data_IF_909337092158
#
_entry.id   IF_909337092158
#
_cell.length_a   1.000
_cell.length_b   1.000
_cell.length_c   1.000
_cell.angle_alpha   90.00
_cell.angle_beta   90.00
_cell.angle_gamma   90.00
#
_symmetry.space_group_name_H-M   'P 1'
#
loop_
_entity.id
_entity.type
_entity.pdbx_description
1 polymer ?
#
# COMPACT_ATOMS: atom_id res chain seq x y z
N UNK A 1 -12.83 44.87 -30.27
CA UNK A 1 -11.41 44.57 -28.96
C UNK A 1 -11.67 43.24 -28.60
N UNK A 2 -13.45 43.12 -27.84
CA UNK A 2 -13.72 42.66 -26.60
C UNK A 2 -14.15 40.58 -27.31
N UNK A 3 -14.94 40.51 -28.35
CA UNK A 3 -15.02 39.68 -29.15
C UNK A 3 -14.07 38.05 -28.58
N UNK A 4 -12.40 39.07 -29.30
CA UNK A 4 -11.32 38.26 -28.72
C UNK A 4 -10.88 38.17 -27.37
N UNK A 5 -11.68 39.07 -26.28
CA UNK A 5 -11.35 38.95 -25.19
C UNK A 5 -12.41 37.83 -24.78
N UNK A 6 -13.52 37.71 -25.52
CA UNK A 6 -14.24 36.40 -24.63
C UNK A 6 -13.74 35.15 -25.70
N UNK A 7 -13.42 34.88 -26.64
CA UNK A 7 -12.27 33.69 -26.98
C UNK A 7 -11.19 33.94 -26.45
N UNK A 8 -10.53 34.83 -26.05
CA UNK A 8 -9.14 34.08 -25.07
C UNK A 8 -9.91 34.03 -24.24
N UNK A 9 -11.02 34.50 -23.42
CA UNK A 9 -11.13 33.76 -22.13
C UNK A 9 -11.44 32.63 -21.98
N UNK A 10 -12.28 31.99 -22.68
CA UNK A 10 -12.84 30.77 -23.64
C UNK A 10 -11.55 29.80 -23.58
N UNK A 11 -10.55 30.51 -24.16
CA UNK A 11 -8.98 29.61 -23.94
C UNK A 11 -8.30 29.47 -22.91
N UNK A 12 -8.45 30.44 -22.46
CA UNK A 12 -7.93 30.42 -20.54
C UNK A 12 -8.32 29.90 -19.94
N UNK A 13 -9.55 29.80 -19.98
CA UNK A 13 -10.61 28.86 -18.99
C UNK A 13 -10.38 27.18 -19.27
N UNK A 14 -9.96 27.26 -20.21
CA UNK A 14 -9.74 25.96 -21.04
C UNK A 14 -8.46 25.25 -20.89
N UNK A 15 -7.35 25.96 -20.76
CA UNK A 15 -5.80 25.75 -20.28
C UNK A 15 -5.75 25.50 -18.67
N UNK A 16 -6.65 26.71 -17.74
CA UNK A 16 -6.96 26.44 -16.82
C UNK A 16 -7.07 25.33 -15.75
N UNK A 17 -7.96 24.82 -16.99
CA UNK A 17 -8.61 23.35 -16.67
C UNK A 17 -7.63 22.28 -17.00
N UNK A 18 -6.86 22.44 -18.11
CA UNK A 18 -5.65 21.93 -18.16
C UNK A 18 -5.14 21.37 -17.21
N UNK A 19 -4.33 22.68 -16.90
CA UNK A 19 -3.02 23.07 -15.71
C UNK A 19 -3.59 22.53 -14.23
N UNK A 20 -5.00 22.65 -14.02
CA UNK A 20 -5.73 21.71 -12.96
C UNK A 20 -5.85 20.40 -12.73
N UNK A 21 -6.15 20.29 -13.86
CA UNK A 21 -6.26 18.57 -13.90
C UNK A 21 -4.88 18.26 -13.93
N UNK A 22 -4.12 18.45 -14.56
CA UNK A 22 -2.16 18.35 -14.71
C UNK A 22 -2.06 18.47 -13.04
N UNK A 23 -2.06 19.49 -12.45
CA UNK A 23 -1.00 19.75 -10.77
C UNK A 23 -2.33 18.65 -10.15
N UNK A 24 -3.80 18.63 -10.23
CA UNK A 24 -4.40 17.22 -9.60
C UNK A 24 -3.69 16.08 -9.87
N UNK A 25 -3.55 15.67 -10.96
CA UNK A 25 -2.74 14.24 -11.25
C UNK A 25 -1.91 14.08 -10.48
N UNK A 26 -1.02 15.00 -10.86
CA UNK A 26 0.52 15.40 -10.24
C UNK A 26 0.42 14.95 -8.63
N UNK A 27 -0.12 15.47 -7.93
CA UNK A 27 -0.65 15.62 -6.70
C UNK A 27 -1.49 14.19 -6.56
N UNK A 28 -2.41 14.01 -6.44
CA UNK A 28 -2.80 12.68 -6.53
C UNK A 28 -1.87 11.03 -6.73
N UNK A 29 -0.61 11.45 -7.49
CA UNK A 29 0.05 10.30 -7.39
C UNK A 29 0.69 10.77 -6.14
N UNK A 30 1.43 11.40 -6.11
CA UNK A 30 2.40 11.68 -4.86
C UNK A 30 1.58 11.44 -3.58
N UNK A 31 0.41 11.52 -3.16
CA UNK A 31 -0.55 11.61 -2.12
C UNK A 31 -0.97 10.05 -2.39
N UNK A 32 -1.00 9.27 -3.39
CA UNK A 32 -0.64 7.51 -2.92
C UNK A 32 0.42 7.33 -2.45
N UNK A 33 1.26 7.48 -3.27
CA UNK A 33 2.77 6.78 -3.17
C UNK A 33 3.02 6.56 -1.66
N UNK A 34 3.00 7.35 -0.31
CA UNK A 34 3.35 7.86 0.48
C UNK A 34 3.10 6.73 1.50
N UNK A 35 1.35 7.05 1.70
CA UNK A 35 0.56 5.64 2.34
C UNK A 35 1.12 4.63 2.14
N UNK A 36 1.21 4.26 1.05
CA UNK A 36 1.43 2.43 0.53
C UNK A 36 2.89 2.24 1.15
N UNK A 37 3.96 2.79 1.04
CA UNK A 37 5.14 2.87 1.40
C UNK A 37 5.16 2.95 2.71
N UNK A 38 4.36 3.10 3.63
CA UNK A 38 3.96 3.18 4.89
C UNK A 38 3.58 1.89 5.53
N UNK A 39 2.98 1.79 4.47
CA UNK A 39 2.08 0.24 4.99
C UNK A 39 2.56 -0.97 4.33
N UNK A 40 3.21 -0.82 3.63
CA UNK A 40 4.63 -1.84 3.06
C UNK A 40 5.63 -2.04 4.23
N UNK A 41 6.14 -0.66 4.52
CA UNK A 41 7.00 -0.90 5.98
C UNK A 41 6.61 -1.75 6.90
N UNK A 42 5.48 -1.22 7.43
CA UNK A 42 4.55 -1.73 9.00
C UNK A 42 4.03 -3.34 8.64
N UNK A 43 3.95 -3.71 7.34
CA UNK A 43 3.92 -5.39 6.93
C UNK A 43 5.15 -5.93 6.99
N UNK A 44 6.20 -5.39 6.23
CA UNK A 44 7.71 -6.04 6.78
C UNK A 44 8.19 -5.53 7.78
N UNK A 45 7.55 -4.71 8.67
CA UNK A 45 8.21 -5.27 10.13
C UNK A 45 7.85 -5.67 10.67
N UNK A 46 6.54 -6.52 10.92
CA UNK A 46 5.38 -7.27 11.67
C UNK A 46 5.87 -8.34 10.83
N UNK A 47 5.69 -8.82 10.17
CA UNK A 47 6.54 -10.12 9.64
C UNK A 47 7.91 -10.47 10.07
N UNK A 48 8.37 -10.05 9.71
CA UNK A 48 10.09 -9.71 10.04
C UNK A 48 10.13 -10.13 11.62
N UNK A 49 9.84 -8.86 12.25
CA UNK A 49 9.64 -9.45 13.85
C UNK A 49 8.96 -11.06 13.94
N UNK A 50 7.61 -11.27 13.39
CA UNK A 50 7.22 -12.74 13.67
C UNK A 50 8.03 -13.67 13.04
N UNK A 51 8.46 -13.85 12.17
CA UNK A 51 8.96 -14.51 11.52
C UNK A 51 10.71 -15.49 12.22
N UNK A 52 11.27 -13.73 12.34
CA UNK A 52 12.61 -14.08 12.27
C UNK A 52 13.26 -13.59 14.05
N UNK A 53 12.37 -12.97 14.80
CA UNK A 53 12.97 -12.73 16.29
C UNK A 53 12.08 -13.86 17.03
N UNK A 54 10.18 -14.01 16.59
CA UNK A 54 9.89 -14.66 17.79
C UNK A 54 9.76 -15.96 17.32
N UNK A 55 10.05 -16.63 16.17
CA UNK A 55 10.07 -18.07 15.93
C UNK A 55 11.28 -18.17 16.16
N UNK A 56 12.42 -17.68 15.83
CA UNK A 56 14.17 -17.99 16.50
C UNK A 56 14.10 -17.75 17.98
N UNK A 57 13.45 -17.32 18.81
CA UNK A 57 13.41 -17.32 20.41
C UNK A 57 12.97 -18.67 20.49
N UNK A 58 11.52 -18.47 19.84
CA UNK A 58 10.72 -19.99 20.62
C UNK A 58 11.80 -21.17 19.85
N UNK A 59 12.26 -21.50 18.90
CA UNK A 59 12.91 -22.48 18.54
C UNK A 59 14.32 -22.44 19.67
N UNK A 60 14.50 -21.68 20.13
CA UNK A 60 15.59 -21.11 21.11
C UNK A 60 15.37 -21.70 22.31
N UNK A 61 13.87 -21.58 22.69
CA UNK A 61 13.54 -22.19 23.98
C UNK A 61 13.26 -23.39 24.00
N UNK A 62 12.87 -24.11 23.07
CA UNK A 62 12.50 -25.49 22.39
C UNK A 62 14.02 -26.25 22.73
N UNK A 63 15.29 -25.88 22.22
CA UNK A 63 16.20 -26.18 21.33
C UNK A 63 17.52 -26.28 22.56
N UNK A 64 17.54 -25.05 23.15
CA UNK A 64 18.79 -24.09 23.38
C UNK A 64 20.11 -24.31 22.89
N UNK A 65 19.70 -24.00 21.46
CA UNK A 65 20.42 -23.34 20.52
C UNK A 65 21.10 -22.38 20.52
N UNK A 66 22.48 -22.11 20.81
CA UNK A 66 22.68 -20.67 20.91
C UNK A 66 22.87 -19.90 19.44
N UNK A 67 22.89 -20.14 18.25
CA UNK A 67 23.07 -19.75 17.42
C UNK A 67 21.52 -19.13 16.99
N UNK A 68 20.71 -19.76 17.12
CA UNK A 68 19.07 -19.42 16.96
C UNK A 68 18.83 -18.15 17.91
N UNK A 69 19.56 -17.60 19.06
CA UNK A 69 19.32 -16.35 19.91
C UNK A 69 20.06 -15.81 18.90
N UNK A 70 21.43 -15.71 18.54
CA UNK A 70 22.46 -14.81 17.89
C UNK A 70 21.85 -14.34 16.48
N UNK A 71 20.93 -15.26 15.78
CA UNK A 71 20.08 -14.99 14.42
C UNK A 71 19.05 -13.79 15.26
N UNK A 72 18.28 -14.02 16.36
CA UNK A 72 17.05 -13.39 16.98
C UNK A 72 17.61 -12.10 17.25
N UNK A 73 18.94 -11.90 17.97
CA UNK A 73 19.65 -10.71 18.06
C UNK A 73 19.78 -9.72 16.85
N UNK A 74 20.15 -10.55 16.23
CA UNK A 74 20.56 -9.87 14.70
C UNK A 74 19.47 -9.46 14.10
N UNK A 75 18.62 -10.04 14.33
CA UNK A 75 17.23 -9.57 13.37
C UNK A 75 16.56 -8.47 14.11
N UNK A 76 16.78 -8.55 15.56
CA UNK A 76 16.02 -7.38 16.70
C UNK A 76 17.41 -6.49 16.42
N UNK A 77 18.31 -6.50 16.01
CA UNK A 77 19.45 -4.88 15.95
C UNK A 77 18.68 -4.12 14.58
N UNK A 78 18.37 -5.13 13.91
CA UNK A 78 18.17 -5.11 11.75
C UNK A 78 16.60 -4.43 12.16
N UNK A 79 15.66 -4.38 12.69
CA UNK A 79 14.64 -4.45 12.94
C UNK A 79 14.86 -2.06 13.84
N UNK A 80 15.63 -2.37 14.85
CA UNK A 80 15.76 -1.30 15.84
C UNK A 80 16.60 -0.05 14.26
N UNK A 81 17.27 -0.45 13.49
CA UNK A 81 18.17 0.14 11.89
C UNK A 81 16.72 0.28 11.39
N UNK A 82 16.01 -0.07 10.87
CA UNK A 82 14.35 0.09 10.18
C UNK A 82 13.26 0.89 11.03
N UNK A 83 13.58 0.90 12.36
CA UNK A 83 12.58 2.34 13.01
C UNK A 83 13.50 3.11 12.99
N UNK A 84 14.73 3.72 12.80
CA UNK A 84 15.27 5.00 12.38
C UNK A 84 14.54 5.87 11.35
N UNK A 85 14.07 5.48 10.14
CA UNK A 85 13.21 6.09 9.01
C UNK A 85 11.74 6.84 9.13
N UNK A 86 11.88 5.56 10.08
CA UNK A 86 10.05 5.97 10.60
C UNK A 86 9.49 7.24 11.28
N UNK A 87 8.72 7.91 10.99
CA UNK A 87 8.03 8.76 12.22
C UNK A 87 8.19 8.71 13.45
N UNK A 88 9.10 9.86 14.02
CA UNK A 88 8.84 9.74 15.31
C UNK A 88 8.33 9.18 16.33
N UNK A 89 6.77 10.18 16.30
CA UNK A 89 5.67 9.63 16.65
C UNK A 89 5.22 8.16 16.38
N UNK A 90 5.51 7.08 15.83
CA UNK A 90 4.90 5.93 15.80
C UNK A 90 6.76 4.73 16.00
N UNK A 91 8.14 5.70 16.16
CA UNK A 91 8.65 4.94 17.06
C UNK A 91 9.01 4.68 18.07
N UNK A 92 8.46 5.75 18.92
CA UNK A 92 8.34 6.10 20.32
C UNK A 92 7.70 5.22 21.01
N UNK A 93 6.54 4.53 20.17
CA UNK A 93 5.61 3.48 20.79
C UNK A 93 6.44 2.18 20.84
N UNK A 94 6.82 1.83 19.58
CA UNK A 94 7.75 0.18 19.49
C UNK A 94 8.90 0.52 20.03
N UNK A 95 10.28 1.22 20.38
CA UNK A 95 11.26 0.95 20.38
C UNK A 95 11.20 0.36 21.93
N UNK A 96 10.98 1.38 23.08
CA UNK A 96 10.72 0.79 24.56
C UNK A 96 10.54 -0.81 24.51
N UNK A 97 10.07 -1.33 23.90
CA UNK A 97 9.47 -2.48 23.79
C UNK A 97 10.43 -3.68 23.37
N UNK A 98 10.88 -2.76 22.08
CA UNK A 98 12.10 -3.56 21.70
C UNK A 98 13.44 -3.54 22.55
N UNK A 99 14.17 -2.43 22.79
CA UNK A 99 15.00 -2.38 23.89
C UNK A 99 14.67 -3.38 25.21
N UNK A 100 13.60 -3.45 25.63
CA UNK A 100 13.28 -3.88 26.90
C UNK A 100 13.35 -5.71 26.13
N UNK A 101 13.10 -6.08 24.64
CA UNK A 101 13.33 -7.67 24.57
C UNK A 101 14.39 -7.39 24.47
N UNK A 102 15.38 -6.59 23.59
CA UNK A 102 16.71 -7.13 23.41
C UNK A 102 17.74 -7.09 24.57
N UNK A 103 17.27 -6.10 25.37
CA UNK A 103 17.99 -6.62 26.77
C UNK A 103 18.08 -7.52 27.86
N UNK A 104 16.42 -8.17 27.97
CA UNK A 104 16.38 -9.64 28.47
C UNK A 104 16.61 -10.60 27.50
N UNK A 105 16.38 -10.57 26.26
CA UNK A 105 17.03 -11.35 25.06
C UNK A 105 19.20 -11.96 25.68
N UNK A 106 19.87 -10.77 25.75
CA UNK A 106 21.24 -10.63 25.94
C UNK A 106 21.42 -11.09 27.05
N UNK A 107 20.49 -10.94 28.26
CA UNK A 107 20.19 -11.27 29.80
C UNK A 107 19.99 -12.22 30.28
N UNK A 108 19.31 -12.75 30.39
CA UNK A 108 18.57 -13.57 30.83
C UNK A 108 17.45 -15.01 29.89
N UNK A 109 17.70 -14.66 28.65
CA UNK A 109 17.39 -15.47 27.73
C UNK A 109 18.75 -16.26 27.36
N UNK A 110 19.72 -15.45 26.95
CA UNK A 110 21.29 -16.03 27.41
C UNK A 110 21.92 -17.16 28.50
N UNK A 111 21.05 -16.89 29.49
CA UNK A 111 21.51 -18.01 30.51
C UNK A 111 20.49 -18.76 30.65
N UNK A 112 19.68 -18.62 30.06
CA UNK A 112 18.16 -19.84 30.21
C UNK A 112 18.59 -20.47 29.30
N UNK A 113 19.69 -20.46 28.21
CA UNK A 113 20.11 -21.41 27.35
C UNK A 113 20.70 -22.57 27.86
N UNK A 114 22.07 -22.14 29.13
CA UNK A 114 22.69 -23.37 29.69
C UNK A 114 21.48 -24.09 30.67
N UNK A 115 20.23 -24.29 31.13
CA UNK A 115 19.40 -24.72 31.54
C UNK A 115 18.64 -25.32 30.28
N UNK A 116 18.77 -25.14 29.15
CA UNK A 116 18.13 -26.05 27.83
C UNK A 116 18.24 -27.39 27.07
N UNK A 117 19.73 -28.03 27.89
CA UNK A 117 19.69 -29.01 28.25
C UNK A 117 18.72 -30.26 28.29
N UNK A 118 18.31 -31.83 28.57
CA UNK A 118 17.37 -32.57 28.81
C UNK A 118 17.51 -32.41 30.34
N UNK A 119 16.65 -31.54 31.03
CA UNK A 119 17.21 -31.22 32.39
C UNK A 119 16.37 -32.99 33.41
N UNK A 120 16.48 -34.17 32.65
CA UNK A 120 15.44 -35.11 32.81
C UNK A 120 16.94 -36.58 32.55
N UNK A 121 18.09 -35.88 32.14
CA UNK A 121 18.98 -37.14 31.80
C UNK A 121 19.64 -37.45 32.33
N UNK A 122 20.04 -36.75 33.86
CA UNK A 122 20.34 -37.28 34.87
C UNK A 122 19.45 -37.83 36.03
N UNK A 123 18.66 -37.77 36.08
CA UNK A 123 17.47 -38.46 36.82
C UNK A 123 17.02 -40.14 35.73
N UNK A 124 16.75 -40.30 34.26
CA UNK A 124 16.95 -40.81 33.55
C UNK A 124 18.27 -42.00 33.95
N UNK A 125 19.27 -41.42 33.39
CA UNK A 125 20.68 -41.92 34.14
C UNK A 125 20.80 -42.88 35.42
N UNK A 126 20.58 -41.73 36.32
CA UNK A 126 20.10 -42.49 37.87
C UNK A 126 19.14 -43.15 37.69
N UNK A 127 18.12 -43.21 37.05
CA UNK A 127 16.72 -44.79 37.18
C UNK A 127 17.52 -45.98 36.34
N UNK A 128 18.19 -45.81 35.23
CA UNK A 128 18.84 -47.13 34.46
C UNK A 128 20.00 -47.72 35.31
N UNK A 129 21.01 -46.52 36.12
CA UNK A 129 21.79 -47.12 36.99
C UNK A 129 21.27 -47.98 38.14
N UNK A 130 20.06 -47.17 38.97
CA UNK A 130 19.23 -47.83 40.02
C UNK A 130 18.55 -49.57 39.20
N UNK A 131 18.21 -49.30 38.49
CA UNK A 131 17.89 -50.74 37.71
C UNK A 131 18.86 -51.58 37.55
N UNK A 132 19.77 -51.28 37.31
CA UNK A 132 21.40 -52.27 36.53
C UNK A 132 21.65 -52.91 38.32
N UNK A 133 21.97 -52.19 39.26
CA UNK A 133 22.84 -52.49 40.34
C UNK A 133 21.19 -53.32 41.07
N UNK A 134 19.93 -53.35 40.83
CA UNK A 134 18.96 -54.19 41.33
C UNK A 134 19.01 -55.53 40.80
N UNK A 135 19.40 -55.68 39.56
CA UNK A 135 19.82 -56.77 38.60
C UNK A 135 20.56 -57.23 38.93
N UNK A 136 21.74 -56.97 39.43
CA UNK A 136 23.25 -57.24 40.10
C UNK A 136 22.72 -57.97 41.26
N UNK A 137 22.00 -57.18 41.90
CA UNK A 137 22.08 -57.90 43.24
C UNK A 137 20.99 -58.90 43.14
N UNK A 138 20.02 -59.21 42.34
CA UNK A 138 19.52 -60.24 42.03
C UNK A 138 20.18 -61.29 41.51
N UNK A 139 20.98 -61.35 40.47
CA UNK A 139 22.39 -62.03 40.31
C UNK A 139 22.66 -62.93 40.76
N UNK A 140 23.76 -61.65 42.20
CA UNK A 140 24.42 -61.86 43.49
C UNK A 140 23.60 -63.01 44.45
N UNK A 141 22.09 -62.98 44.81
CA UNK A 141 21.51 -63.98 45.11
C UNK A 141 21.54 -64.88 44.54
N UNK A 142 21.06 -65.26 42.94
CA UNK A 142 21.21 -66.52 42.23
C UNK A 142 22.29 -67.30 42.57
N UNK A 143 23.14 -66.80 42.47
CA UNK A 143 24.40 -67.52 42.05
C UNK A 143 25.24 -67.67 43.67
N UNK A 144 24.36 -67.01 44.49
CA UNK A 144 24.19 -67.80 46.12
C UNK A 144 24.10 -69.29 46.49
N UNK A 145 24.74 -69.97 47.02
CA UNK A 145 24.30 -71.33 47.09
C UNK A 145 23.60 -71.43 49.00
N UNK A 146 23.72 -70.36 49.59
CA UNK A 146 22.97 -70.50 50.69
C UNK A 146 21.79 -70.04 50.78
N UNK A 147 21.55 -70.55 52.35
CA UNK A 147 19.70 -70.81 52.28
C UNK A 147 19.20 -69.61 52.93
N UNK A 148 20.10 -68.56 52.86
CA UNK A 148 19.33 -67.24 52.87
C UNK A 148 19.48 -66.44 51.54
N UNK A 149 19.57 -67.31 50.59
CA UNK A 149 19.38 -66.11 48.78
C UNK A 149 18.53 -65.94 48.48
N UNK A 150 17.08 -66.78 49.14
CA UNK A 150 15.71 -66.77 48.75
C UNK A 150 15.19 -65.58 49.03
N UNK A 151 15.52 -64.92 50.52
CA UNK A 151 15.47 -63.73 51.05
C UNK A 151 15.65 -62.56 50.27
N UNK A 152 16.53 -62.66 49.77
CA UNK A 152 17.02 -61.32 48.87
C UNK A 152 15.68 -60.68 47.86
N UNK A 153 15.18 -62.10 46.98
CA UNK A 153 14.45 -62.14 45.60
C UNK A 153 13.40 -60.63 45.96
N UNK A 154 12.44 -61.08 47.42
CA UNK A 154 11.05 -60.24 47.72
C UNK A 154 11.53 -58.66 47.62
N UNK A 155 12.16 -58.55 48.19
CA UNK A 155 12.51 -56.94 48.67
C UNK A 155 12.82 -56.17 47.41
N UNK A 156 13.43 -57.38 46.21
CA UNK A 156 14.29 -56.72 44.92
C UNK A 156 12.97 -57.05 43.96
N UNK A 157 12.10 -57.90 43.96
CA UNK A 157 11.16 -57.49 42.79
C UNK A 157 10.21 -56.40 43.33
N UNK A 158 10.13 -56.24 44.77
CA UNK A 158 9.49 -54.80 45.76
C UNK A 158 9.98 -53.60 44.93
N UNK A 159 11.13 -53.78 44.76
CA UNK A 159 11.94 -52.03 44.86
C UNK A 159 12.20 -52.19 43.04
N UNK A 160 11.99 -53.04 42.08
CA UNK A 160 12.27 -52.93 40.40
C UNK A 160 11.13 -52.62 40.29
N UNK A 161 9.52 -52.71 41.18
CA UNK A 161 8.51 -52.49 40.53
C UNK A 161 7.83 -51.32 40.93
N UNK A 162 8.68 -50.66 41.88
CA UNK A 162 8.23 -49.22 42.82
C UNK A 162 9.32 -48.34 41.65
N UNK A 163 10.22 -48.70 41.39
CA UNK A 163 11.29 -48.24 40.39
C UNK A 163 10.24 -47.72 39.04
N UNK A 164 9.50 -49.09 38.41
CA UNK A 164 9.44 -48.16 37.19
C UNK A 164 7.55 -47.73 37.33
N UNK A 165 7.32 -47.68 39.19
CA UNK A 165 6.06 -46.55 38.99
C UNK A 165 6.73 -45.06 39.34
N UNK A 166 7.89 -45.15 39.22
CA UNK A 166 8.95 -44.23 40.34
C UNK A 166 9.43 -43.51 38.71
N UNK A 167 9.72 -44.07 37.59
CA UNK A 167 9.86 -43.62 36.45
C UNK A 167 8.80 -43.36 35.46
N UNK A 168 7.74 -43.74 35.88
CA UNK A 168 6.29 -43.02 34.95
C UNK A 168 5.64 -41.87 35.89
N UNK A 169 5.91 -41.87 36.93
CA UNK A 169 5.38 -40.67 37.43
C UNK A 169 5.98 -39.28 37.52
N UNK A 170 7.66 -39.69 37.17
CA UNK A 170 8.57 -38.54 37.04
C UNK A 170 8.09 -38.11 35.77
N UNK A 171 7.69 -38.61 34.91
CA UNK A 171 7.09 -38.74 33.46
C UNK A 171 6.11 -38.10 32.91
N UNK A 172 5.15 -38.32 33.94
CA UNK A 172 4.18 -37.48 33.70
C UNK A 172 4.09 -35.85 35.05
N UNK A 173 5.51 -36.31 35.58
CA UNK A 173 5.65 -34.68 36.34
C UNK A 173 6.39 -33.59 35.40
N UNK A 174 7.24 -34.42 34.93
CA UNK A 174 8.00 -33.70 33.48
C UNK A 174 6.78 -33.13 32.84
N UNK A 175 5.86 -34.06 32.42
CA UNK A 175 4.91 -33.75 31.04
C UNK A 175 3.46 -32.97 31.51
N UNK A 176 3.36 -32.94 32.21
CA UNK A 176 2.51 -31.83 33.17
C UNK A 176 2.43 -30.96 33.78
N UNK A 177 3.91 -30.81 34.50
CA UNK A 177 4.57 -29.56 35.05
C UNK A 177 3.69 -29.59 36.53
N UNK A 178 2.45 -30.18 37.24
CA UNK A 178 2.03 -30.09 38.38
C UNK A 178 3.02 -30.63 39.44
N UNK A 179 3.28 -29.71 40.45
CA UNK A 179 4.19 -30.04 41.30
C UNK A 179 3.46 -31.20 42.61
N UNK A 180 2.41 -31.30 42.53
CA UNK A 180 1.20 -32.17 43.33
C UNK A 180 2.05 -33.49 43.37
N UNK A 181 2.43 -33.74 42.17
CA UNK A 181 3.51 -35.30 41.05
C UNK A 181 4.48 -35.72 41.84
N UNK A 182 4.80 -34.77 42.78
CA UNK A 182 6.58 -34.98 43.01
C UNK A 182 6.18 -35.75 44.33
N UNK A 183 4.79 -35.00 44.86
CA UNK A 183 4.79 -35.93 46.25
C UNK A 183 4.73 -37.62 46.07
N UNK A 184 4.45 -38.33 45.11
CA UNK A 184 3.72 -38.99 44.49
C UNK A 184 5.52 -40.41 44.03
N UNK A 185 6.10 -39.22 43.31
CA UNK A 185 7.45 -39.60 42.89
C UNK A 185 8.37 -39.96 44.82
N UNK A 186 8.32 -38.85 45.53
CA UNK A 186 8.66 -39.03 46.76
C UNK A 186 8.56 -39.90 47.61
N UNK A 187 6.68 -40.36 47.32
CA UNK A 187 6.49 -41.27 47.76
C UNK A 187 6.89 -43.25 47.21
N UNK A 188 6.92 -42.86 46.51
CA UNK A 188 7.67 -44.25 45.48
C UNK A 188 9.08 -44.39 46.26
N UNK A 189 9.76 -43.26 45.98
CA UNK A 189 11.71 -43.55 46.37
C UNK A 189 11.44 -43.99 47.67
N UNK A 190 10.78 -43.58 48.61
CA UNK A 190 10.29 -43.53 50.15
C UNK A 190 10.52 -45.69 50.34
N UNK A 191 9.63 -45.96 49.77
CA UNK A 191 9.22 -47.32 49.17
C UNK A 191 10.61 -48.06 48.60
N UNK A 192 11.32 -47.72 47.91
CA UNK A 192 12.52 -48.22 47.55
C UNK A 192 13.24 -48.36 48.13
N UNK A 193 13.20 -47.03 49.06
CA UNK A 193 14.37 -46.90 50.22
C UNK A 193 14.10 -48.20 51.44
N UNK A 194 12.70 -48.36 51.79
CA UNK A 194 12.38 -49.00 52.66
C UNK A 194 12.77 -50.65 52.45
N UNK A 195 12.64 -51.02 51.05
CA UNK A 195 13.18 -52.25 50.67
C UNK A 195 14.86 -52.52 50.26
N UNK A 196 15.41 -51.36 50.33
CA UNK A 196 16.94 -50.90 50.34
C UNK A 196 17.04 -51.25 51.85
N UNK A 197 17.03 -50.60 52.87
CA UNK A 197 17.19 -50.90 54.25
C UNK A 197 17.22 -52.76 54.47
N UNK A 198 15.49 -53.33 54.18
CA UNK A 198 16.03 -54.90 54.21
C UNK A 198 16.87 -55.38 53.74
N UNK A 199 17.26 -55.21 52.62
CA UNK A 199 18.08 -55.69 51.81
C UNK A 199 19.07 -56.13 52.44
N UNK A 200 20.05 -54.64 53.20
CA UNK A 200 21.12 -53.93 53.84
C UNK A 200 21.17 -54.60 55.04
N UNK A 201 19.86 -54.65 55.78
CA UNK A 201 19.87 -55.88 57.14
C UNK A 201 20.14 -57.48 56.98
N UNK A 202 19.62 -57.99 55.78
CA UNK A 202 20.29 -59.35 55.09
C UNK A 202 21.90 -59.87 55.17
N UNK A 203 21.98 -61.16 55.70
CA UNK A 203 23.49 -61.29 55.75
C UNK A 203 23.94 -61.55 54.37
N UNK A 204 25.23 -60.91 54.60
CA UNK A 204 25.93 -61.58 53.16
C UNK A 204 26.38 -62.74 52.42
N UNK A 205 26.19 -62.96 51.35
CA UNK A 205 26.07 -64.62 50.57
C UNK A 205 26.95 -65.34 50.39
N UNK A 206 28.52 -64.64 50.56
CA UNK A 206 29.91 -64.83 50.01
C UNK A 206 29.93 -65.34 49.13
N UNK A 207 29.68 -64.41 47.67
CA UNK A 207 29.95 -64.86 46.72
C UNK A 207 30.76 -63.33 46.16
N UNK A 208 32.23 -63.74 46.38
CA UNK A 208 33.96 -63.42 45.66
C UNK A 208 33.29 -62.38 45.16
N UNK A 209 33.64 -61.07 44.69
CA UNK A 209 33.91 -60.66 43.69
C UNK A 209 35.23 -60.88 43.39
N UNK A 210 35.45 -61.45 41.85
CA UNK A 210 36.73 -61.65 40.72
C UNK A 210 37.61 -60.21 40.27
N UNK A 211 37.40 -58.88 41.78
CA UNK A 211 38.19 -58.04 41.44
C UNK A 211 40.12 -58.14 40.82
N UNK A 212 39.93 -58.78 39.63
CA UNK A 212 40.69 -59.12 39.00
C UNK A 212 42.21 -57.57 39.33
N UNK A 213 42.62 -57.48 40.29
CA UNK A 213 43.25 -55.99 40.36
C UNK A 213 44.34 -56.18 39.22
N UNK A 214 44.44 -55.25 38.03
CA UNK A 214 45.83 -55.57 37.34
C UNK A 214 47.56 -55.74 37.43
N UNK A 215 47.42 -56.10 39.22
CA UNK A 215 48.09 -56.58 39.59
C UNK A 215 48.63 -57.53 39.70
N UNK A 216 47.48 -58.26 39.92
CA UNK A 216 47.62 -60.09 39.85
C UNK A 216 48.12 -60.98 39.04
N UNK A 217 47.56 -60.30 37.37
CA UNK A 217 48.11 -60.07 36.04
C UNK A 217 49.51 -60.06 35.57
N UNK A 218 50.36 -59.38 35.95
CA UNK A 218 51.18 -58.73 36.17
C UNK A 218 52.14 -59.52 37.50
N UNK A 219 51.67 -59.70 38.33
CA UNK A 219 52.57 -60.66 39.25
C UNK A 219 52.68 -62.25 38.44
N UNK A 220 51.75 -62.62 37.74
CA UNK A 220 51.19 -64.24 37.46
C UNK A 220 52.95 -64.10 36.59
N UNK A 221 52.72 -62.58 35.64
CA UNK A 221 53.41 -63.06 34.80
C UNK A 221 55.12 -62.85 34.96
N UNK A 222 55.16 -62.56 36.12
CA UNK A 222 57.07 -62.23 36.96
C UNK A 222 56.97 -63.23 37.28
N UNK A 223 56.22 -64.07 37.68
CA UNK A 223 56.41 -65.52 38.65
C UNK A 223 56.74 -65.29 40.10
N UNK A 224 56.14 -63.89 40.47
CA UNK A 224 56.32 -64.20 42.03
C UNK A 224 55.07 -64.63 42.82
N UNK A 225 55.32 -65.26 43.51
CA UNK A 225 54.30 -65.94 44.63
C UNK A 225 53.23 -64.41 45.28
N UNK A 226 51.87 -64.09 45.07
CA UNK A 226 51.21 -63.60 45.64
C UNK A 226 50.65 -63.70 47.13
N UNK A 227 51.90 -63.77 48.09
CA UNK A 227 51.80 -64.52 49.42
C UNK A 227 51.42 -62.81 50.30
N UNK A 228 49.97 -62.24 49.27
CA UNK A 228 49.11 -60.99 50.23
C UNK A 228 47.96 -62.11 50.16
N UNK A 229 47.10 -62.06 51.30
CA UNK A 229 46.02 -61.99 51.75
C UNK A 229 45.10 -61.72 50.54
N UNK A 230 44.74 -62.05 50.20
CA UNK A 230 43.13 -61.06 48.71
C UNK A 230 42.05 -61.37 49.94
N UNK A 231 42.23 -60.19 50.32
CA UNK A 231 40.78 -59.93 50.80
C UNK A 231 39.50 -59.67 49.93
N UNK A 232 39.16 -60.94 49.84
CA UNK A 232 37.94 -61.00 48.88
C UNK A 232 36.98 -60.48 49.94
N UNK A 233 36.58 -59.21 49.35
CA UNK A 233 35.48 -58.84 49.57
C UNK A 233 34.15 -59.36 49.03
N UNK A 234 32.93 -59.49 49.67
CA UNK A 234 32.01 -59.73 49.24
C UNK A 234 31.45 -59.07 48.43
N UNK A 235 30.59 -59.04 46.71
CA UNK A 235 30.43 -58.61 45.82
C UNK A 235 28.73 -57.79 46.74
N UNK A 236 28.51 -58.64 47.58
CA UNK A 236 27.26 -57.71 47.78
C UNK A 236 27.46 -56.66 48.72
N UNK A 237 28.60 -56.58 49.59
CA UNK A 237 29.07 -54.98 49.98
C UNK A 237 29.03 -53.60 49.07
N UNK A 238 29.70 -53.89 48.23
CA UNK A 238 29.43 -52.76 46.97
C UNK A 238 28.57 -52.56 46.10
N UNK A 239 27.23 -53.89 46.39
CA UNK A 239 26.50 -53.46 45.06
C UNK A 239 25.29 -52.85 46.68
N UNK A 240 25.13 -53.14 47.60
CA UNK A 240 24.44 -52.87 48.70
C UNK A 240 24.65 -51.20 49.27
N UNK A 241 26.30 -51.01 48.71
CA UNK A 241 26.79 -49.55 49.11
C UNK A 241 26.13 -48.64 48.34
N UNK A 242 26.51 -48.74 46.53
CA UNK A 242 26.25 -48.18 45.69
C UNK A 242 24.78 -47.79 45.29
N UNK A 243 23.78 -49.41 46.00
CA UNK A 243 22.21 -48.48 45.64
C UNK A 243 21.95 -47.29 46.78
N UNK A 244 22.57 -47.56 48.48
CA UNK A 244 22.19 -46.66 48.79
C UNK A 244 23.09 -45.22 48.81
N UNK A 245 23.95 -45.38 48.27
CA UNK A 245 24.31 -44.26 47.29
C UNK A 245 23.88 -43.45 46.42
N UNK A 246 22.87 -44.29 45.24
CA UNK A 246 22.20 -44.12 44.04
C UNK A 246 20.97 -43.28 45.12
N UNK A 247 20.20 -44.28 45.99
CA UNK A 247 19.13 -43.56 46.46
C UNK A 247 18.92 -42.72 47.45
N UNK A 248 20.15 -41.79 47.83
CA UNK A 248 20.11 -40.40 49.00
C UNK A 248 20.51 -39.52 48.04
N UNK A 249 21.34 -39.77 46.64
CA UNK A 249 21.80 -38.60 45.63
C UNK A 249 20.37 -38.52 44.60
N UNK A 250 18.81 -39.27 44.87
CA UNK A 250 18.19 -39.58 43.28
C UNK A 250 16.81 -38.24 44.08
N UNK A 251 16.86 -37.85 45.39
CA UNK A 251 15.94 -36.80 46.01
C UNK A 251 16.21 -35.44 45.27
N UNK A 252 17.98 -35.39 45.68
CA UNK A 252 18.48 -33.78 45.44
C UNK A 252 18.66 -33.67 44.13
N UNK A 253 18.89 -34.64 43.15
CA UNK A 253 18.65 -34.38 41.98
C UNK A 253 17.52 -34.14 41.84
N UNK A 254 15.96 -34.84 42.08
CA UNK A 254 14.59 -34.97 41.71
C UNK A 254 14.13 -32.76 41.88
N UNK A 255 14.25 -32.62 43.15
CA UNK A 255 14.56 -30.86 43.28
C UNK A 255 15.12 -30.07 42.11
N UNK A 256 16.89 -30.15 42.01
CA UNK A 256 17.44 -29.58 40.86
C UNK A 256 16.44 -29.47 39.59
N UNK A 257 16.31 -30.83 39.18
CA UNK A 257 15.01 -30.78 37.85
C UNK A 257 14.16 -30.40 37.95
N UNK A 258 13.05 -30.16 39.42
CA UNK A 258 11.79 -29.52 39.39
C UNK A 258 12.26 -27.93 39.56
N UNK A 259 13.49 -26.97 40.23
CA UNK A 259 13.02 -25.71 40.07
C UNK A 259 13.98 -25.24 38.73
N UNK A 260 14.92 -26.29 37.89
CA UNK A 260 14.67 -25.88 36.27
C UNK A 260 13.27 -25.74 35.99
N UNK A 261 12.73 -26.90 35.26
CA UNK A 261 11.26 -27.23 35.43
C UNK A 261 10.69 -25.79 35.59
N UNK A 262 10.36 -25.39 36.85
CA UNK A 262 10.29 -24.31 36.95
C UNK A 262 10.33 -22.54 36.33
N UNK A 263 11.76 -22.79 36.57
CA UNK A 263 12.51 -21.45 36.11
C UNK A 263 12.73 -21.60 34.23
N UNK A 264 12.54 -22.40 33.79
CA UNK A 264 12.18 -22.48 31.99
C UNK A 264 10.47 -22.18 32.16
N UNK A 265 9.62 -22.82 32.41
CA UNK A 265 8.24 -22.37 32.59
C UNK A 265 7.99 -20.90 32.59
N UNK A 266 8.54 -20.24 33.91
CA UNK A 266 8.81 -19.14 34.36
C UNK A 266 9.51 -18.04 33.42
N UNK A 267 10.64 -18.60 32.58
CA UNK A 267 11.25 -17.72 31.71
C UNK A 267 10.41 -17.89 29.88
N UNK A 268 10.43 -18.92 30.04
CA UNK A 268 9.11 -18.89 28.94
C UNK A 268 8.03 -18.26 28.61
N UNK A 269 7.02 -18.06 29.75
CA UNK A 269 6.10 -16.79 30.27
C UNK A 269 6.47 -15.81 29.60
N UNK A 270 7.29 -15.25 30.59
CA UNK A 270 8.04 -14.24 30.52
C UNK A 270 8.27 -13.87 29.31
N UNK A 271 8.90 -14.57 28.72
CA UNK A 271 9.09 -14.44 26.87
C UNK A 271 7.98 -14.31 26.15
N UNK A 272 7.26 -14.96 26.58
CA UNK A 272 5.92 -14.92 25.54
C UNK A 272 5.54 -13.71 26.31
N UNK A 273 5.04 -13.21 27.06
CA UNK A 273 4.74 -11.38 27.46
C UNK A 273 5.23 -10.81 26.94
N UNK A 274 6.82 -10.28 26.91
CA UNK A 274 7.60 -9.65 26.31
C UNK A 274 7.41 -9.62 24.58
N UNK A 275 7.34 -10.58 23.74
CA UNK A 275 7.23 -10.64 22.77
C UNK A 275 5.94 -10.45 22.63
N UNK A 276 4.64 -10.30 22.97
CA UNK A 276 2.97 -9.93 22.80
C UNK A 276 3.19 -8.54 23.12
N UNK A 277 4.26 -8.13 23.95
CA UNK A 277 4.17 -6.95 24.51
C UNK A 277 4.41 -6.05 23.08
N UNK A 278 5.54 -6.38 22.30
CA UNK A 278 6.17 -5.89 21.10
C UNK A 278 5.16 -6.13 19.81
N UNK A 279 4.48 -7.35 19.59
CA UNK A 279 3.39 -7.67 18.92
C UNK A 279 2.46 -6.51 19.13
N UNK A 280 1.91 -6.43 20.32
CA UNK A 280 0.53 -5.21 20.29
C UNK A 280 1.18 -3.98 20.39
N UNK A 281 2.08 -3.11 20.69
CA UNK A 281 2.65 -2.21 20.52
C UNK A 281 2.94 -1.75 18.72
N UNK A 282 3.28 -2.84 18.00
CA UNK A 282 3.04 -3.01 16.55
C UNK A 282 1.81 -2.96 15.50
N UNK A 283 1.12 -3.60 16.66
CA UNK A 283 -0.34 -4.01 16.11
C UNK A 283 -1.25 -2.51 16.01
N UNK A 284 -0.55 -1.38 17.49
CA UNK A 284 -1.37 -0.33 17.67
C UNK A 284 -0.65 0.16 16.57
N UNK A 285 0.06 0.81 15.84
CA UNK A 285 0.39 1.71 14.79
C UNK A 285 -0.52 1.29 13.48
N UNK A 286 -0.90 0.14 13.70
CA UNK A 286 -2.28 -0.35 12.57
C UNK A 286 -3.44 1.12 12.17
N UNK A 287 -4.10 1.16 12.98
CA UNK A 287 -4.91 2.26 13.45
C UNK A 287 -4.49 3.79 12.97
N UNK A 288 -3.02 3.98 13.64
CA UNK A 288 -2.55 5.39 13.79
C UNK A 288 -1.86 5.22 12.04
N UNK A 289 -1.83 4.49 11.21
CA UNK A 289 -1.37 4.36 9.52
C UNK A 289 -2.41 4.46 8.64
N UNK A 290 -4.06 3.51 9.59
CA UNK A 290 -5.48 3.53 9.06
C UNK A 290 -5.27 5.48 8.99
N UNK A 291 -5.84 5.68 10.45
CA UNK A 291 -5.98 7.20 10.27
C UNK A 291 -5.80 7.86 9.52
N UNK A 292 -4.61 7.96 9.07
CA UNK A 292 -3.97 8.97 8.44
C UNK A 292 -4.21 8.84 6.86
N UNK A 293 -4.64 7.25 6.44
CA UNK A 293 -5.15 7.02 5.04
C UNK A 293 -6.64 7.23 5.01
N UNK A 294 -7.71 7.95 6.14
CA UNK A 294 -9.09 8.50 6.07
C UNK A 294 -8.74 9.37 5.84
N UNK A 295 -7.88 10.16 6.02
CA UNK A 295 -8.18 12.13 6.61
C UNK A 295 -7.93 12.43 4.86
N UNK A 296 -6.71 11.57 4.19
CA UNK A 296 -6.05 11.63 2.75
C UNK A 296 -7.10 11.64 2.00
N UNK A 297 -8.07 10.20 1.85
CA UNK A 297 -9.25 9.91 1.35
C UNK A 297 -10.18 10.62 0.91
N UNK A 298 -10.66 11.52 2.33
CA UNK A 298 -11.93 12.50 1.72
C UNK A 298 -11.17 14.05 1.53
N UNK A 299 -9.65 14.11 1.78
CA UNK A 299 -9.14 15.20 1.27
C UNK A 299 -8.92 15.28 -0.08
N UNK A 300 -9.01 13.94 -0.50
CA UNK A 300 -8.95 13.62 -2.28
C UNK A 300 -10.67 14.03 -2.48
N UNK A 301 -11.15 13.12 -1.91
CA UNK A 301 -12.62 13.37 -3.08
C UNK A 301 -13.14 14.41 -2.48
N UNK A 302 -12.80 15.36 -1.24
CA UNK A 302 -13.27 16.76 -1.65
C UNK A 302 -12.48 17.56 -2.86
N UNK A 303 -11.34 17.09 -3.17
CA UNK A 303 -10.89 18.05 -4.43
C UNK A 303 -11.13 17.23 -5.50
N UNK A 304 -11.86 16.32 -5.80
CA UNK A 304 -12.50 15.29 -7.01
C UNK A 304 -13.84 16.33 -7.21
N UNK A 305 -14.13 16.67 -6.10
CA UNK A 305 -15.67 16.75 -6.05
C UNK A 305 -15.61 18.60 -6.62
N UNK A 306 -15.10 19.32 -6.11
CA UNK A 306 -14.35 20.80 -6.33
C UNK A 306 -14.35 20.77 -8.27
N UNK A 307 -13.25 19.89 -8.67
CA UNK A 307 -12.83 20.12 -9.93
C UNK A 307 -13.87 19.28 -11.06
N UNK A 308 -15.03 18.28 -10.75
CA UNK A 308 -16.02 18.31 -11.31
C UNK A 308 -16.99 19.42 -11.51
N UNK A 309 -17.17 19.82 -10.04
CA UNK A 309 -17.96 21.18 -10.02
C UNK A 309 -17.67 21.96 -11.27
N UNK A 310 -16.40 22.46 -11.03
CA UNK A 310 -15.37 23.49 -11.60
C UNK A 310 -16.06 23.07 -13.77
N UNK A 311 -15.76 21.98 -13.70
CA UNK A 311 -15.83 21.66 -15.00
C UNK A 311 -17.37 21.65 -15.78
N UNK A 312 -17.89 21.55 -14.61
CA UNK A 312 -19.76 21.30 -15.36
C UNK A 312 -19.86 23.04 -15.00
N UNK A 313 -19.13 24.16 -14.03
CA UNK A 313 -19.41 25.27 -14.31
C UNK A 313 -19.22 26.18 -15.37
N UNK A 314 -17.91 25.57 -16.09
CA UNK A 314 -16.97 25.96 -17.45
C UNK A 314 -18.05 25.73 -18.25
N UNK A 315 -18.50 24.04 -18.53
CA UNK A 315 -18.80 23.34 -20.01
C UNK A 315 -20.61 24.09 -19.61
N UNK A 316 -21.03 24.49 -18.83
CA UNK A 316 -21.81 25.65 -18.49
C UNK A 316 -22.18 27.15 -19.15
N UNK A 317 -21.04 27.16 -18.18
CA UNK A 317 -20.49 28.92 -19.14
C UNK A 317 -20.18 28.82 -20.71
N UNK A 318 -19.97 28.06 -21.19
CA UNK A 318 -19.65 28.34 -22.60
C UNK A 318 -21.17 27.68 -23.39
N UNK A 319 -21.76 26.91 -22.93
CA UNK A 319 -23.51 26.35 -23.67
C UNK A 319 -23.86 27.47 -23.75
N UNK A 320 -23.94 28.42 -22.46
CA UNK A 320 -25.00 29.71 -22.66
C UNK A 320 -24.36 30.48 -23.72
N UNK A 321 -23.14 30.64 -23.85
CA UNK A 321 -22.43 31.29 -24.52
C UNK A 321 -22.50 31.00 -26.15
N UNK A 322 -22.70 30.25 -26.43
CA UNK A 322 -22.91 29.52 -27.69
C UNK A 322 -23.99 29.62 -28.28
N UNK A 323 -25.42 29.06 -26.99
CA UNK A 323 -26.52 29.44 -27.33
C UNK A 323 -27.17 30.72 -27.21
N UNK A 324 -26.28 31.96 -26.38
CA UNK A 324 -26.62 33.31 -26.83
C UNK A 324 -26.45 33.65 -28.14
N UNK A 325 -24.95 33.80 -28.75
CA UNK A 325 -24.50 33.60 -30.01
C UNK A 325 -24.87 33.10 -30.79
N UNK A 326 -25.89 32.12 -31.10
CA UNK A 326 -26.83 30.85 -32.44
C UNK A 326 -27.77 31.42 -31.90
N UNK A 327 -28.42 32.10 -31.26
CA UNK A 327 -29.57 32.53 -31.26
C UNK A 327 -29.68 34.03 -31.78
N UNK A 328 -28.63 34.79 -31.51
CA UNK A 328 -28.72 35.98 -32.55
C UNK A 328 -28.21 35.97 -33.93
N UNK A 329 -27.62 35.27 -34.42
CA UNK A 329 -27.38 34.49 -36.17
C UNK A 329 -28.45 34.43 -36.25
N UNK A 330 -29.35 33.41 -35.71
CA UNK A 330 -30.53 33.00 -36.34
C UNK A 330 -31.92 34.25 -36.68
N UNK A 331 -31.66 35.23 -35.51
CA UNK A 331 -32.25 36.36 -35.79
C UNK A 331 -31.76 37.64 -36.84
N UNK A 332 -30.47 37.33 -37.03
CA UNK A 332 -29.95 38.24 -37.99
C UNK A 332 -29.94 37.75 -39.54
N UNK A 333 -29.65 36.47 -39.69
CA UNK A 333 -29.79 35.98 -40.90
C UNK A 333 -31.27 36.11 -41.84
N UNK A 334 -32.25 35.70 -40.92
CA UNK A 334 -33.72 36.30 -42.23
C UNK A 334 -33.91 38.57 -42.57
N UNK A 335 -33.28 38.75 -41.26
CA UNK A 335 -33.39 40.25 -41.74
C UNK A 335 -32.62 40.70 -42.65
N UNK A 336 -31.23 40.34 -42.91
CA UNK A 336 -30.49 40.73 -43.92
C UNK A 336 -30.60 39.62 -45.16
N UNK A 337 -31.90 38.65 -45.00
CA UNK A 337 -32.05 38.43 -46.63
C UNK A 337 -33.35 38.76 -46.68
N UNK A 338 -33.84 39.34 -45.92
CA UNK A 338 -35.07 40.90 -46.71
C UNK A 338 -34.52 41.67 -47.11
N UNK A 339 -33.21 42.21 -46.67
CA UNK A 339 -32.64 43.31 -46.88
C UNK A 339 -31.92 42.60 -48.41
N UNK A 340 -31.82 41.75 -48.72
CA UNK A 340 -30.97 41.30 -50.27
C UNK A 340 -32.75 40.79 -51.01
N UNK A 341 -33.60 40.77 -50.65
CA UNK A 341 -34.66 40.83 -51.37
C UNK A 341 -34.92 42.04 -52.18
N UNK A 342 -34.04 43.24 -51.45
CA UNK A 342 -34.65 44.75 -51.62
C UNK A 342 -35.39 45.50 -50.58
N UNK A 343 -35.89 44.61 -50.04
CA UNK A 343 -36.54 46.09 -48.63
C UNK A 343 -36.07 46.34 -47.49
N UNK A 344 -35.88 47.37 -47.63
CA UNK A 344 -34.98 48.27 -46.82
C UNK A 344 -35.61 48.76 -45.82
N UNK A 345 -37.01 48.38 -45.86
CA UNK A 345 -38.03 49.42 -44.69
C UNK A 345 -37.68 49.20 -43.10
N UNK A 346 -36.99 48.22 -42.89
CA UNK A 346 -37.59 47.78 -41.44
C UNK A 346 -35.69 47.73 -41.22
N UNK A 347 -35.57 48.66 -40.14
CA UNK A 347 -34.46 48.63 -39.20
C UNK A 347 -33.90 47.10 -38.47
N UNK A 348 -32.47 46.48 -38.78
CA UNK A 348 -32.49 45.89 -37.44
C UNK A 348 -31.94 46.32 -36.31
N UNK A 349 -32.97 46.31 -35.08
CA UNK A 349 -32.42 46.68 -33.66
C UNK A 349 -32.34 45.07 -32.75
N UNK A 350 -31.15 45.23 -32.46
CA UNK A 350 -30.21 43.98 -31.66
C UNK A 350 -31.22 44.19 -30.11
N UNK A 351 -32.55 44.10 -29.48
CA UNK A 351 -32.17 44.75 -28.39
C UNK A 351 -31.64 44.42 -27.27
N UNK A 352 -31.80 44.48 -25.93
CA UNK A 352 -30.58 44.62 -25.11
C UNK A 352 -29.44 43.54 -25.15
N UNK A 353 -28.45 43.97 -25.68
CA UNK A 353 -27.53 43.07 -25.95
C UNK A 353 -26.10 43.39 -25.81
N UNK A 354 -25.18 42.71 -25.46
CA UNK A 354 -23.81 43.05 -25.48
C UNK A 354 -22.96 44.05 -26.10
N UNK A 355 -22.45 45.15 -25.94
CA UNK A 355 -22.29 46.42 -26.76
C UNK A 355 -21.39 46.22 -28.10
N UNK A 356 -20.82 45.04 -28.36
CA UNK A 356 -19.87 44.51 -29.62
C UNK A 356 -21.25 44.24 -30.62
N UNK A 357 -22.48 43.83 -29.93
CA UNK A 357 -23.81 43.31 -31.18
C UNK A 357 -24.58 45.41 -31.62
N UNK A 358 -23.74 45.92 -30.52
CA UNK A 358 -24.91 47.00 -30.74
C UNK A 358 -23.58 47.53 -31.95
N UNK A 359 -22.77 47.71 -32.06
CA UNK A 359 -21.52 48.23 -33.12
C UNK A 359 -22.07 47.40 -34.28
N UNK A 360 -21.64 46.22 -34.29
CA UNK A 360 -22.55 45.32 -35.33
C UNK A 360 -24.25 45.68 -36.16
N UNK A 361 -24.74 46.01 -35.20
CA UNK A 361 -26.53 47.01 -35.28
C UNK A 361 -26.12 48.15 -36.14
N UNK A 362 -25.77 49.19 -35.37
CA UNK A 362 -24.63 50.41 -36.07
C UNK A 362 -24.34 50.71 -37.36
N UNK A 363 -23.51 49.81 -37.43
CA UNK A 363 -22.71 49.24 -38.52
C UNK A 363 -23.33 48.73 -39.82
N UNK A 364 -24.73 47.77 -39.48
CA UNK A 364 -25.27 47.33 -40.49
C UNK A 364 -26.49 48.49 -41.07
N UNK A 365 -27.44 49.20 -39.50
CA UNK A 365 -28.20 50.45 -40.27
C UNK A 365 -27.23 51.30 -41.24
N UNK A 366 -26.18 51.77 -40.55
CA UNK A 366 -25.50 52.54 -41.85
C UNK A 366 -25.34 51.95 -42.90
N UNK A 367 -24.73 50.67 -43.46
CA UNK A 367 -25.24 50.36 -44.60
C UNK A 367 -26.41 50.30 -45.47
N UNK A 368 -27.51 50.02 -44.55
CA UNK A 368 -28.92 50.32 -45.11
C UNK A 368 -29.06 51.39 -45.20
N UNK A 369 -29.10 52.61 -44.89
CA UNK A 369 -29.23 54.12 -45.30
C UNK A 369 -28.45 54.56 -46.35
N UNK A 370 -27.07 53.60 -46.42
CA UNK A 370 -26.21 54.35 -47.46
C UNK A 370 -27.15 53.58 -48.72
N UNK A 371 -27.65 52.38 -48.73
CA UNK A 371 -28.65 51.61 -50.06
C UNK A 371 -29.58 52.17 -49.90
N UNK A 372 -30.15 52.89 -49.66
CA UNK A 372 -31.56 53.35 -49.15
C UNK A 372 -31.36 54.93 -49.98
N UNK A 373 -30.13 55.23 -49.95
CA UNK A 373 -29.44 57.07 -50.28
C UNK A 373 -28.73 56.46 -51.70
N UNK A 374 -28.52 55.39 -51.87
CA UNK A 374 -27.88 54.93 -53.59
C UNK A 374 -29.04 54.56 -54.67
N UNK A 375 -29.97 53.84 -53.59
CA UNK A 375 -31.57 53.40 -54.86
C UNK A 375 -32.24 55.11 -54.77
N UNK A 376 -32.23 56.18 -53.83
CA UNK A 376 -33.04 57.45 -54.34
C UNK A 376 -32.40 57.91 -55.37
N UNK A 377 -30.87 58.04 -54.86
CA UNK A 377 -30.15 58.60 -56.27
C UNK A 377 -29.84 58.01 -57.46
N UNK A 378 -30.08 57.26 -57.50
CA UNK A 378 -30.80 55.88 -58.35
C UNK A 378 -31.93 56.67 -59.52
N UNK A 379 -32.99 56.38 -58.39
CA UNK A 379 -34.42 56.85 -58.32
C UNK A 379 -34.56 58.25 -59.52
N UNK A 380 -33.90 59.43 -58.53
CA UNK A 380 -33.98 60.60 -59.22
C UNK A 380 -33.09 61.32 -60.81
N UNK A 381 -31.74 59.97 -61.08
CA UNK A 381 -30.86 60.26 -61.76
C UNK A 381 -31.75 59.78 -63.06
N UNK A 382 -32.56 58.21 -62.46
CA UNK A 382 -34.24 58.10 -64.18
C UNK A 382 -34.85 59.02 -64.63
N UNK A 383 -35.48 59.68 -63.22
CA UNK A 383 -36.40 60.95 -63.28
C UNK A 383 -35.71 62.10 -64.27
N UNK A 384 -34.67 62.25 -63.81
CA UNK A 384 -34.17 63.56 -64.84
C UNK A 384 -33.78 63.15 -66.16
N UNK A 385 -33.19 61.86 -66.44
CA UNK A 385 -33.10 61.46 -67.87
C UNK A 385 -34.27 60.89 -68.58
N UNK A 386 -35.63 60.95 -67.41
CA UNK A 386 -36.80 60.44 -68.14
C UNK A 386 -36.89 61.94 -68.80
N UNK A 387 -36.97 63.17 -67.72
CA UNK A 387 -37.26 64.73 -67.99
C UNK A 387 -36.04 64.89 -69.18
N UNK A 388 -35.18 64.41 -69.23
CA UNK A 388 -34.31 64.88 -70.42
C UNK A 388 -34.80 64.36 -71.91
N UNK A 389 -34.92 62.88 -72.10
CA UNK A 389 -35.52 62.32 -73.01
C UNK A 389 -36.70 63.48 -73.49
N UNK A 390 -37.62 63.77 -72.52
CA UNK A 390 -38.97 64.29 -73.00
C UNK A 390 -38.52 65.65 -73.16
N UNK A 391 -37.48 66.28 -73.02
CA UNK A 391 -37.10 67.75 -73.45
C UNK A 391 -36.54 67.19 -74.60
N UNK A 392 -35.98 66.61 -75.20
CA UNK A 392 -35.15 65.93 -76.25
C UNK A 392 -36.21 65.42 -77.28
N UNK A 393 -37.21 64.68 -77.10
CA UNK A 393 -38.52 64.57 -77.62
C UNK A 393 -39.14 65.58 -78.40
N UNK A 394 -39.02 67.02 -77.24
CA UNK A 394 -39.53 68.31 -77.69
C UNK A 394 -38.73 69.20 -78.77
N UNK A 395 -37.46 69.11 -78.37
CA UNK A 395 -36.76 69.54 -79.38
C UNK A 395 -36.60 69.21 -80.45
N UNK A 396 -36.82 67.92 -80.75
CA UNK A 396 -36.58 66.85 -81.83
C UNK A 396 -38.19 67.14 -83.22
N UNK A 397 -39.33 67.63 -81.90
CA UNK A 397 -40.40 67.95 -82.88
C UNK A 397 -40.51 69.30 -82.85
N UNK A 398 -39.61 70.36 -82.76
CA UNK A 398 -39.46 71.81 -82.91
C UNK A 398 -38.37 71.68 -84.41
N UNK A 399 -37.37 71.08 -83.98
CA UNK A 399 -36.05 70.62 -84.78
C UNK A 399 -36.91 70.36 -86.68
N UNK A 400 -38.20 69.64 -86.49
CA UNK A 400 -39.02 68.93 -87.78
C UNK A 400 -39.83 70.26 -87.65
N UNK A 401 -40.25 71.21 -86.79
CA UNK A 401 -40.95 72.70 -87.37
C UNK A 401 -40.42 73.37 -87.86
N UNK A 402 -39.17 73.50 -87.34
CA UNK A 402 -38.42 74.24 -88.12
C UNK A 402 -37.35 74.24 -89.87
N UNK A 403 -37.29 72.81 -89.89
CA UNK A 403 -37.14 72.04 -90.80
C UNK A 403 -38.00 72.26 -92.19
N UNK A 404 -39.76 72.25 -91.80
CA UNK A 404 -40.83 72.12 -92.76
C UNK A 404 -40.50 73.75 -92.78
N UNK A 405 -40.62 75.12 -91.85
CA UNK A 405 -40.46 75.91 -92.28
C UNK A 405 -39.35 76.47 -93.46
N UNK A 406 -37.98 75.97 -92.95
CA UNK A 406 -36.66 76.44 -93.58
C UNK A 406 -37.20 75.61 -95.31
N UNK A 407 -37.90 74.58 -95.65
CA UNK A 407 -38.10 73.89 -96.88
C UNK A 407 -39.20 75.34 -97.29
N UNK A 408 -39.90 75.43 -96.87
CA UNK A 408 -41.26 76.72 -97.34
C UNK A 408 -40.22 77.57 -97.75
N UNK A 409 -39.29 78.59 -96.86
CA UNK A 409 -38.49 79.96 -97.21
C UNK A 409 -37.45 79.34 -98.32
N UNK A 410 -36.94 78.16 -98.80
CA UNK A 410 -36.21 77.65 -99.44
C UNK A 410 -36.84 77.34 -100.99
N UNK A 411 -38.48 77.45 -100.82
CA UNK A 411 -38.85 77.65 -101.88
C UNK A 411 -39.32 79.03 -102.84
N UNK A 412 -39.64 79.84 -101.59
CA UNK A 412 -40.23 81.19 -101.89
C UNK A 412 -38.59 82.01 -102.45
N UNK A 413 -37.65 81.53 -101.99
CA UNK A 413 -36.17 82.28 -102.85
C UNK A 413 -35.98 81.68 -104.06
N UNK A 414 -36.59 80.09 -104.24
CA UNK A 414 -36.68 79.63 -105.63
C UNK A 414 -37.54 80.48 -106.82
N UNK A 415 -38.64 80.96 -105.79
CA UNK A 415 -39.55 81.73 -106.91
C UNK A 415 -38.97 83.07 -107.24
N UNK A 416 -38.75 83.54 -105.92
CA UNK A 416 -37.93 85.18 -106.36
C UNK A 416 -36.74 84.99 -107.26
N UNK A 417 -36.16 84.17 -107.19
CA UNK A 417 -34.83 83.81 -107.99
C UNK A 417 -35.43 83.37 -109.47
N UNK A 418 -36.38 82.84 -109.91
CA UNK A 418 -37.08 82.42 -111.07
C UNK A 418 -37.95 83.93 -111.56
N UNK A 419 -38.22 84.76 -110.17
CA UNK A 419 -38.68 86.38 -111.21
C UNK A 419 -37.43 87.46 -111.26
N UNK A 420 -36.29 87.13 -110.79
CA UNK A 420 -34.84 87.68 -111.46
C UNK A 420 -34.41 87.30 -112.41
N UNK A 421 -34.47 86.04 -112.63
CA UNK A 421 -34.49 85.29 -114.10
C UNK A 421 -34.86 86.04 -115.24
N UNK A 422 -36.72 86.06 -114.88
CA UNK A 422 -37.36 86.26 -115.74
C UNK A 422 -36.90 88.41 -115.96
N UNK A 423 -36.92 88.88 -114.92
CA UNK A 423 -36.69 90.24 -115.39
C UNK A 423 -34.95 90.63 -115.80
N UNK A 424 -34.31 89.67 -115.38
CA UNK A 424 -33.05 89.64 -116.62
C UNK A 424 -32.99 89.34 -117.90
N UNK A 425 -33.65 88.11 -118.37
CA UNK A 425 -34.76 88.05 -119.77
C UNK A 425 -35.18 89.41 -120.40
N UNK A 426 -35.69 89.90 -119.46
CA UNK A 426 -37.08 91.45 -119.76
C UNK A 426 -35.67 92.73 -120.39
N UNK A 427 -34.63 92.72 -119.61
CA UNK A 427 -33.70 94.11 -119.56
C UNK A 427 -32.89 93.64 -120.70
N UNK A 428 -32.60 92.05 -120.88
CA UNK A 428 -31.92 91.84 -121.89
C UNK A 428 -32.18 91.98 -123.33
N UNK A 429 -33.89 92.05 -123.32
CA UNK A 429 -34.60 92.18 -124.86
C UNK A 429 -34.69 93.80 -124.77
N UNK A 430 -34.52 94.67 -123.82
CA UNK A 430 -34.83 96.04 -124.15
C UNK A 430 -33.60 97.02 -124.61
N UNK A 431 -32.44 95.66 -124.12
CA UNK A 431 -31.04 96.47 -124.75
C UNK A 431 -30.99 95.99 -126.18
N UNK A 432 -31.69 95.38 -126.81
CA UNK A 432 -31.17 94.81 -127.86
C UNK A 432 -32.13 95.83 -128.94
N UNK A 433 -32.92 96.40 -128.70
CA UNK A 433 -33.68 97.39 -129.58
C UNK A 433 -33.35 98.84 -129.57
N UNK A 434 -32.32 99.22 -128.68
CA UNK A 434 -31.33 100.73 -128.62
C UNK A 434 -30.18 100.08 -129.49
#
# INVERSE_FOLDING_TARGET
MRLKLLTNLNTLLLVAVCLALGATLWWSQQAQERPYLLMERYLSLSQHFQNQVARNIEDYLASGDAVRLSEANSALETLQNQLAPLPPALAETVRPSLENLNSFSNTELLAAGKLAGDPQALLLQAERELAANLEQLSQYASEANTPEAPHYLPPLMTASLHLAKLSLNRDKLVSSGRSELAGDVERELASIQAQAQQIDALPLLGVSSKSTSGNDDFAAMMGLEANQSTQTEDAGVNLKRELNNLLSRYPAELKRTQTQIEQRTQLSTTTHRKLDAVQHAIAELEPVVRAQHGQIQDEVRLMQGLMIGLILLIALLIDTLQRKLARVLTYLAPMLSTWAEGDFSRDIQLGKTNRELHDIEASLNRLRAYLVSLVGTIRLNAEQVAGSSQTLAQLSTDLHGGAERQAGDTAQIRDALGELEATISQVAGDASQA
#
